data_IF_567612370442
#
_entry.id   IF_567612370442
#
_cell.length_a   1.000
_cell.length_b   1.000
_cell.length_c   1.000
_cell.angle_alpha   90.00
_cell.angle_beta   90.00
_cell.angle_gamma   90.00
#
_symmetry.space_group_name_H-M   'P 1'
#
loop_
_entity.id
_entity.type
_entity.pdbx_description
1 polymer ?
#
# COMPACT_ATOMS: atom_id res chain seq x y z
N UNK A 1 9.89 -35.31 41.14
CA UNK A 1 9.26 -36.11 39.86
C UNK A 1 8.37 -36.76 40.61
N UNK A 2 7.54 -36.57 39.38
CA UNK A 2 5.98 -37.48 39.89
C UNK A 2 6.43 -39.11 38.98
N UNK A 3 6.51 -40.18 39.79
CA UNK A 3 6.53 -41.54 39.35
C UNK A 3 5.27 -42.30 38.94
N UNK A 4 4.24 -41.64 39.28
CA UNK A 4 2.96 -42.13 39.15
C UNK A 4 2.97 -41.81 37.55
N UNK A 5 2.36 -42.44 36.69
CA UNK A 5 1.65 -42.52 35.39
C UNK A 5 0.78 -41.71 35.42
N UNK A 6 0.62 -40.19 34.18
CA UNK A 6 -0.35 -39.36 33.80
C UNK A 6 -0.91 -38.97 35.22
N UNK A 7 0.47 -38.41 36.24
CA UNK A 7 -0.02 -37.40 37.68
C UNK A 7 0.79 -36.58 37.31
N UNK A 8 0.20 -35.38 37.03
CA UNK A 8 0.59 -34.21 37.44
C UNK A 8 1.44 -33.70 38.45
N UNK A 9 2.49 -32.88 38.05
CA UNK A 9 3.03 -31.78 38.70
C UNK A 9 2.85 -30.49 39.32
N UNK A 10 2.18 -30.28 40.36
CA UNK A 10 1.13 -29.46 40.47
C UNK A 10 2.07 -27.89 41.66
N UNK A 11 2.20 -26.61 41.39
CA UNK A 11 2.48 -26.06 42.40
C UNK A 11 1.10 -25.39 43.07
N UNK A 12 1.05 -25.34 44.41
CA UNK A 12 -0.15 -25.10 44.73
C UNK A 12 0.31 -24.19 46.46
N UNK A 13 -0.60 -22.45 46.22
CA UNK A 13 -0.44 -21.51 46.99
C UNK A 13 -1.85 -21.66 47.87
N UNK A 14 -1.46 -20.00 48.58
CA UNK A 14 -2.40 -20.01 49.21
C UNK A 14 -2.78 -17.90 49.02
N UNK A 15 -4.03 -17.78 48.24
CA UNK A 15 -3.80 -16.36 47.86
C UNK A 15 -4.88 -15.95 48.90
N UNK A 16 -4.62 -14.86 50.03
CA UNK A 16 -5.98 -14.35 50.92
C UNK A 16 -6.35 -15.30 51.59
N UNK A 17 -6.29 -16.39 52.28
CA UNK A 17 -6.72 -17.46 52.27
C UNK A 17 -7.63 -18.05 51.56
N UNK A 18 -7.36 -18.76 50.94
CA UNK A 18 -7.76 -19.43 49.19
C UNK A 18 -7.13 -19.88 48.71
N UNK A 19 -6.74 -21.39 48.62
CA UNK A 19 -5.91 -22.39 47.69
C UNK A 19 -5.97 -22.22 46.67
N UNK A 20 -4.64 -21.39 46.00
CA UNK A 20 -4.51 -21.85 44.82
C UNK A 20 -3.99 -22.79 44.15
N UNK A 21 -4.33 -23.17 42.63
CA UNK A 21 -3.09 -23.95 42.37
C UNK A 21 -2.32 -22.79 40.85
N UNK A 22 -1.14 -22.20 41.11
CA UNK A 22 -0.08 -21.37 40.41
C UNK A 22 0.32 -22.13 39.15
N UNK A 23 0.89 -23.33 38.94
CA UNK A 23 1.55 -23.91 38.28
C UNK A 23 1.19 -25.44 38.06
N UNK A 24 0.10 -25.75 36.77
CA UNK A 24 0.26 -27.33 36.52
C UNK A 24 1.20 -27.60 35.58
N UNK A 25 2.28 -29.19 35.57
CA UNK A 25 2.77 -29.70 34.39
C UNK A 25 1.75 -30.97 34.16
N UNK A 26 1.24 -31.42 33.75
CA UNK A 26 -0.02 -32.23 32.87
C UNK A 26 1.06 -33.42 32.00
N UNK A 27 1.42 -34.59 32.92
CA UNK A 27 1.98 -35.41 32.33
C UNK A 27 1.21 -35.89 31.45
N UNK A 28 -0.16 -36.36 31.37
CA UNK A 28 -0.88 -37.07 30.21
C UNK A 28 -1.20 -35.61 29.01
N UNK A 29 -0.59 -34.92 29.06
CA UNK A 29 -0.56 -34.04 27.74
C UNK A 29 1.36 -33.75 27.75
N UNK A 30 1.67 -34.63 27.58
CA UNK A 30 3.30 -34.46 26.87
C UNK A 30 4.02 -33.10 28.23
N UNK A 31 3.50 -32.86 29.29
CA UNK A 31 4.10 -32.46 30.14
C UNK A 31 4.08 -30.66 30.02
N UNK A 32 2.80 -30.42 29.04
CA UNK A 32 2.06 -29.21 29.27
C UNK A 32 2.19 -28.52 30.41
N UNK A 33 2.54 -27.13 30.46
CA UNK A 33 2.53 -26.00 31.78
C UNK A 33 1.13 -24.91 31.29
N UNK A 34 0.75 -24.97 32.48
CA UNK A 34 -0.54 -23.84 32.55
C UNK A 34 -0.39 -23.19 34.04
N UNK A 35 -0.08 -22.26 33.24
CA UNK A 35 -0.11 -20.79 34.55
C UNK A 35 -1.37 -20.43 34.73
N UNK A 36 -2.07 -20.03 36.04
CA UNK A 36 -3.27 -19.69 36.92
C UNK A 36 -3.26 -18.11 36.38
N UNK A 37 -1.60 -17.30 36.30
CA UNK A 37 -1.52 -15.98 36.25
C UNK A 37 -0.87 -15.81 34.85
N UNK A 38 -0.56 -14.73 34.90
CA UNK A 38 0.08 -14.12 33.64
C UNK A 38 1.63 -14.35 34.23
N UNK A 39 2.50 -14.57 32.41
CA UNK A 39 3.71 -15.00 32.99
C UNK A 39 4.34 -13.78 33.06
N UNK A 40 5.03 -13.31 34.03
CA UNK A 40 5.83 -12.41 33.67
C UNK A 40 7.67 -12.51 33.50
N UNK A 41 8.19 -12.41 32.74
CA UNK A 41 9.26 -12.67 32.03
C UNK A 41 10.57 -11.35 31.95
N UNK A 42 11.20 -11.04 32.90
CA UNK A 42 11.73 -9.93 33.18
C UNK A 42 13.06 -9.33 32.62
N UNK A 43 13.28 -10.71 31.88
CA UNK A 43 14.84 -10.92 31.28
C UNK A 43 14.23 -11.45 29.38
N UNK A 44 13.00 -11.29 29.31
CA UNK A 44 12.43 -11.55 27.86
C UNK A 44 12.10 -13.06 28.05
N UNK A 45 11.81 -13.62 26.95
CA UNK A 45 11.19 -15.04 26.77
C UNK A 45 11.99 -15.52 25.23
N UNK A 46 13.23 -16.29 25.36
CA UNK A 46 13.58 -16.82 23.98
C UNK A 46 12.39 -18.03 23.36
N UNK A 47 12.32 -17.75 22.47
CA UNK A 47 11.60 -18.92 22.00
C UNK A 47 11.83 -19.15 20.65
N UNK A 48 11.89 -20.56 19.78
CA UNK A 48 12.61 -21.23 18.84
C UNK A 48 11.96 -20.71 17.42
N UNK A 49 10.55 -20.35 17.61
CA UNK A 49 9.48 -19.95 16.78
C UNK A 49 8.46 -19.43 17.99
N UNK A 50 8.22 -18.38 17.65
CA UNK A 50 7.09 -17.52 18.19
C UNK A 50 5.60 -17.87 17.51
N UNK A 51 4.83 -18.76 18.72
CA UNK A 51 3.60 -19.44 18.31
C UNK A 51 2.64 -18.00 19.54
N UNK A 52 1.83 -16.93 19.01
CA UNK A 52 1.30 -15.95 19.84
C UNK A 52 -0.46 -17.15 19.48
N UNK A 53 -1.04 -17.84 20.89
CA UNK A 53 -2.11 -18.50 20.56
C UNK A 53 -3.14 -17.33 20.57
N UNK A 54 -3.77 -16.58 19.80
CA UNK A 54 -5.00 -16.02 19.48
C UNK A 54 -4.93 -14.94 18.40
N UNK A 55 -5.83 -14.20 18.20
CA UNK A 55 -5.86 -13.30 16.52
C UNK A 55 -5.26 -12.22 16.75
N UNK A 56 -4.37 -11.99 18.23
CA UNK A 56 -3.86 -10.42 18.21
C UNK A 56 -2.77 -10.34 18.47
N UNK A 57 -1.22 -9.46 18.30
CA UNK A 57 -0.03 -8.94 19.31
C UNK A 57 -0.77 -7.26 20.20
N UNK A 58 -1.58 -7.46 21.02
CA UNK A 58 -1.91 -6.44 21.66
C UNK A 58 -0.94 -5.29 22.66
N UNK A 59 -0.38 -4.09 22.58
CA UNK A 59 0.60 -3.73 23.59
C UNK A 59 -0.87 -2.26 24.20
N UNK A 60 -0.92 -2.57 25.31
CA UNK A 60 -1.69 -1.45 26.14
C UNK A 60 -1.05 0.24 25.97
N UNK A 61 0.59 0.05 25.50
CA UNK A 61 1.57 0.91 25.43
C UNK A 61 2.29 0.90 24.63
N UNK A 62 3.20 2.14 24.26
CA UNK A 62 4.15 2.42 23.58
C UNK A 62 4.07 1.59 21.56
N UNK A 63 4.93 1.58 20.92
CA UNK A 63 5.08 0.90 19.72
C UNK A 63 5.70 -0.43 19.43
N UNK A 64 5.14 -1.13 18.59
CA UNK A 64 5.54 -2.59 18.42
C UNK A 64 6.89 -2.20 17.19
N UNK A 65 7.76 -2.54 17.94
CA UNK A 65 9.34 -2.95 17.08
C UNK A 65 9.39 -4.28 16.56
N UNK A 66 9.58 -4.42 14.99
CA UNK A 66 10.37 -5.45 14.44
C UNK A 66 10.88 -4.95 14.10
N UNK A 67 12.58 -5.55 14.82
CA UNK A 67 13.82 -4.77 14.33
C UNK A 67 14.16 -6.49 14.28
N UNK A 68 14.61 -6.83 12.47
CA UNK A 68 14.86 -8.13 11.89
C UNK A 68 16.18 -7.51 11.18
N UNK A 69 17.02 -8.70 11.27
CA UNK A 69 18.34 -8.38 10.77
C UNK A 69 17.75 -8.47 8.82
N UNK A 70 16.87 -9.96 8.49
CA UNK A 70 16.71 -10.08 7.18
C UNK A 70 15.35 -9.37 6.92
N UNK A 71 14.91 -9.73 5.98
CA UNK A 71 13.19 -9.63 5.53
C UNK A 71 12.15 -9.54 6.61
N UNK A 72 11.15 -8.76 6.19
CA UNK A 72 9.91 -8.86 7.19
C UNK A 72 8.89 -9.49 5.81
N UNK A 73 8.40 -10.55 5.67
CA UNK A 73 7.54 -10.87 5.09
C UNK A 73 5.75 -11.14 5.53
N UNK A 74 5.20 -10.20 5.12
CA UNK A 74 3.51 -10.60 5.24
C UNK A 74 2.76 -11.22 4.26
N UNK A 75 2.58 -12.11 5.27
CA UNK A 75 2.23 -13.38 4.27
C UNK A 75 0.37 -13.68 4.91
N UNK A 76 -0.52 -12.66 3.90
CA UNK A 76 -2.12 -12.70 4.79
C UNK A 76 -2.62 -13.90 3.30
N UNK A 77 -3.34 -15.15 3.51
CA UNK A 77 -4.05 -15.46 2.55
C UNK A 77 -5.26 -14.95 1.76
N UNK A 78 -5.56 -13.53 3.11
CA UNK A 78 -6.77 -12.46 2.55
C UNK A 78 -6.00 -12.26 1.22
N UNK A 79 -4.71 -11.47 1.36
CA UNK A 79 -4.13 -10.82 0.41
C UNK A 79 -3.82 -9.10 0.63
N UNK A 80 -4.35 -9.00 1.91
CA UNK A 80 -4.38 -7.54 2.55
C UNK A 80 -3.72 -7.56 3.30
N UNK A 81 -2.78 -6.01 3.21
CA UNK A 81 -2.17 -5.56 4.53
C UNK A 81 -2.90 -4.20 4.53
N UNK A 82 -3.94 -4.15 5.87
CA UNK A 82 -4.63 -2.85 6.22
C UNK A 82 -4.38 -2.22 7.22
N UNK A 83 -4.22 -0.67 7.07
CA UNK A 83 -3.94 0.35 7.86
C UNK A 83 -5.13 0.94 8.40
N UNK A 84 -5.40 0.70 9.46
CA UNK A 84 -6.41 1.53 10.77
C UNK A 84 -6.13 2.54 11.35
N UNK A 85 -6.66 3.55 11.83
CA UNK A 85 -6.47 4.52 12.94
C UNK A 85 -7.92 4.33 13.28
N UNK A 86 -7.98 4.39 14.19
CA UNK A 86 -8.96 4.22 15.64
C UNK A 86 -10.46 3.54 14.89
N UNK A 87 -9.99 2.28 14.60
CA UNK A 87 -10.88 1.26 14.17
C UNK A 87 -11.33 1.39 12.70
N UNK A 88 -11.27 2.62 12.30
CA UNK A 88 -11.47 2.82 10.72
C UNK A 88 -10.54 2.73 9.29
N UNK A 89 -10.48 1.97 8.93
CA UNK A 89 -10.04 1.48 7.39
C UNK A 89 -9.25 2.92 6.66
N UNK A 90 -8.22 3.14 6.52
CA UNK A 90 -7.82 4.32 5.90
C UNK A 90 -7.16 3.94 4.67
N UNK A 91 -6.38 2.66 4.46
CA UNK A 91 -6.22 2.39 3.59
C UNK A 91 -5.74 0.81 3.58
N UNK A 92 -5.03 0.45 2.16
CA UNK A 92 -4.44 -1.04 2.69
C UNK A 92 -3.53 -1.18 1.26
N UNK A 93 -2.70 -2.43 1.53
CA UNK A 93 -1.91 -2.73 0.38
C UNK A 93 -2.51 -4.26 -0.14
N UNK A 94 -2.74 -4.38 -1.34
CA UNK A 94 -3.85 -5.57 -1.62
C UNK A 94 -3.26 -6.02 -2.91
N UNK A 95 -3.83 -7.54 -2.85
CA UNK A 95 -3.67 -8.06 -4.68
C UNK A 95 -4.95 -7.99 -5.11
N UNK A 96 -4.91 -7.74 -6.63
CA UNK A 96 -5.98 -7.96 -7.44
C UNK A 96 -5.36 -8.34 -8.22
N UNK A 97 -5.83 -9.84 -9.01
CA UNK A 97 -5.63 -10.59 -9.90
C UNK A 97 -3.60 -10.26 -10.08
N UNK A 98 -2.89 -11.03 -9.28
CA UNK A 98 -1.65 -10.81 -8.85
C UNK A 98 -0.94 -9.51 -9.56
N UNK A 99 -1.64 -7.87 -9.72
CA UNK A 99 -1.08 -6.62 -9.46
C UNK A 99 -1.01 -6.36 -7.57
N UNK A 100 -0.27 -5.34 -7.82
CA UNK A 100 0.32 -4.68 -6.32
C UNK A 100 -0.97 -3.84 -6.44
N UNK A 101 -1.52 -3.61 -5.83
CA UNK A 101 -2.69 -2.55 -5.18
C UNK A 101 -2.16 -2.17 -3.93
N UNK A 102 -2.41 -0.56 -4.17
CA UNK A 102 -2.57 0.64 -3.06
C UNK A 102 -3.37 1.39 -2.79
N UNK A 103 -4.23 1.34 -1.66
CA UNK A 103 -5.85 2.25 -2.15
C UNK A 103 -6.17 2.89 -0.88
N UNK A 104 -6.62 4.09 -1.17
CA UNK A 104 -7.39 4.58 -0.14
C UNK A 104 -8.99 3.95 0.34
N UNK A 105 -9.27 4.08 1.14
CA UNK A 105 -10.24 3.35 1.72
C UNK A 105 -11.59 4.66 2.03
N UNK A 106 -11.31 5.58 2.33
CA UNK A 106 -11.87 6.70 2.69
C UNK A 106 -12.47 7.25 1.55
N UNK A 107 -13.44 7.94 1.60
CA UNK A 107 -14.07 8.38 0.56
C UNK A 107 -13.93 10.14 0.38
N UNK A 108 -13.43 10.68 -0.72
CA UNK A 108 -13.18 11.81 -1.06
C UNK A 108 -11.61 11.98 -0.56
N UNK A 109 -10.72 11.04 0.28
CA UNK A 109 -9.11 11.16 0.72
C UNK A 109 -8.28 10.92 -0.26
N UNK A 110 -7.18 11.66 -0.30
CA UNK A 110 -6.62 11.50 -1.43
C UNK A 110 -4.78 10.63 -1.03
N UNK A 111 -4.33 10.20 -1.98
CA UNK A 111 -3.18 9.56 -1.61
C UNK A 111 -1.89 10.53 -1.85
N UNK A 112 -1.29 10.28 -0.86
CA UNK A 112 0.15 11.91 -0.65
C UNK A 112 1.29 11.20 -0.29
N UNK A 113 1.72 11.49 -1.57
CA UNK A 113 3.47 11.37 -1.32
C UNK A 113 4.45 12.33 -0.62
N UNK A 114 4.65 12.46 0.22
CA UNK A 114 5.66 13.36 0.97
C UNK A 114 6.91 13.04 1.15
N UNK A 115 7.86 13.98 1.08
CA UNK A 115 9.42 13.68 1.21
C UNK A 115 9.96 15.34 1.75
N UNK A 116 11.28 14.77 2.73
CA UNK A 116 11.80 16.01 2.90
C UNK A 116 13.05 16.91 2.29
N UNK A 117 12.72 17.68 2.39
CA UNK A 117 13.56 18.79 0.84
C UNK A 117 14.56 19.79 1.90
N UNK A 118 15.98 19.36 2.43
CA UNK A 118 16.67 20.24 3.03
C UNK A 118 15.98 20.58 4.11
N UNK A 119 15.52 19.84 4.65
CA UNK A 119 14.62 19.96 6.42
C UNK A 119 13.55 19.92 6.42
N UNK A 120 13.28 20.55 5.75
CA UNK A 120 11.58 20.69 4.97
C UNK A 120 10.77 19.76 4.65
N UNK A 121 9.53 19.58 5.30
CA UNK A 121 8.57 18.75 4.70
C UNK A 121 7.80 18.99 3.44
N UNK A 122 7.71 18.66 2.76
CA UNK A 122 7.13 19.07 1.20
C UNK A 122 6.09 17.84 0.52
N UNK A 123 4.90 18.08 -0.12
CA UNK A 123 4.29 17.22 -0.79
C UNK A 123 4.72 17.09 -2.32
N UNK A 124 5.36 15.77 -2.80
CA UNK A 124 5.62 15.64 -4.20
C UNK A 124 4.81 15.32 -5.15
N UNK A 125 3.57 14.60 -4.68
CA UNK A 125 2.39 14.46 -5.19
C UNK A 125 1.44 13.79 -4.84
N UNK A 126 0.39 14.45 -5.23
CA UNK A 126 -1.00 14.47 -5.25
C UNK A 126 -1.74 13.02 -5.93
N UNK A 127 -2.77 12.60 -5.27
CA UNK A 127 -3.96 11.72 -6.18
C UNK A 127 -5.40 12.04 -5.27
N UNK A 128 -6.20 13.01 -6.67
CA UNK A 128 -7.00 13.56 -5.48
C UNK A 128 -7.90 12.88 -5.87
N UNK A 129 -8.76 12.16 -5.28
CA UNK A 129 -9.74 10.75 -5.45
C UNK A 129 -11.12 11.75 -5.46
N UNK A 130 -11.31 12.87 -4.58
CA UNK A 130 -12.61 13.58 -5.31
C UNK A 130 -12.53 14.49 -6.82
N UNK A 131 -10.83 14.53 -7.11
CA UNK A 131 -11.28 14.75 -8.27
C UNK A 131 -11.30 13.93 -9.33
N UNK A 132 -11.70 12.42 -9.01
CA UNK A 132 -11.70 11.59 -9.72
C UNK A 132 -10.16 10.95 -10.42
N UNK A 133 -9.57 11.02 -9.00
CA UNK A 133 -7.44 10.40 -9.22
C UNK A 133 -6.77 11.35 -9.85
N UNK A 134 -7.11 12.77 -10.38
CA UNK A 134 -6.37 13.69 -11.04
C UNK A 134 -4.58 13.75 -10.13
N UNK A 135 -3.95 13.90 -10.61
CA UNK A 135 -2.45 13.59 -10.66
C UNK A 135 -1.85 15.46 -10.24
N UNK A 136 -1.22 15.77 -9.23
CA UNK A 136 -0.80 16.61 -8.81
C UNK A 136 0.61 16.87 -8.45
N UNK A 137 1.51 16.95 -9.49
CA UNK A 137 2.93 16.89 -9.21
C UNK A 137 3.11 18.25 -8.85
N UNK A 138 3.94 18.52 -7.79
CA UNK A 138 4.85 20.00 -6.68
C UNK A 138 5.64 20.85 -7.65
N UNK A 139 6.30 19.85 -8.91
CA UNK A 139 7.15 20.25 -9.49
C UNK A 139 6.51 19.46 -11.34
N UNK A 140 8.19 19.60 -11.97
CA UNK A 140 7.83 19.24 -13.21
C UNK A 140 8.02 17.76 -13.81
N UNK A 141 7.31 17.53 -14.37
CA UNK A 141 7.23 15.83 -15.04
C UNK A 141 7.80 15.57 -16.21
N UNK A 142 9.34 15.32 -16.09
CA UNK A 142 9.98 15.32 -17.06
C UNK A 142 10.46 14.26 -17.71
N UNK A 143 10.35 13.98 -18.99
CA UNK A 143 10.81 12.61 -19.97
C UNK A 143 11.78 12.81 -20.40
N UNK A 144 12.63 11.75 -20.51
CA UNK A 144 14.03 11.67 -20.85
C UNK A 144 13.96 11.77 -22.34
N UNK A 145 14.52 12.58 -22.84
CA UNK A 145 15.12 12.91 -24.53
C UNK A 145 16.32 13.18 -25.09
N UNK A 146 17.22 12.35 -23.96
CA UNK A 146 18.49 12.35 -24.69
C UNK A 146 18.87 11.54 -25.67
N UNK A 147 19.18 12.62 -26.72
CA UNK A 147 20.15 11.81 -28.12
C UNK A 147 20.82 10.47 -28.66
N UNK A 148 21.70 10.11 -27.27
CA UNK A 148 22.62 9.01 -26.91
C UNK A 148 21.76 7.73 -26.53
N UNK A 149 20.00 8.19 -26.03
CA UNK A 149 19.51 6.97 -26.42
C UNK A 149 18.44 6.67 -27.53
N UNK A 150 18.90 7.81 -28.14
CA UNK A 150 17.56 7.45 -29.17
C UNK A 150 18.19 6.68 -31.23
N UNK A 151 18.06 6.13 -31.73
CA UNK A 151 18.16 5.21 -32.97
C UNK A 151 17.40 5.93 -34.25
N UNK A 152 17.81 6.49 -35.12
CA UNK A 152 17.05 6.28 -36.64
C UNK A 152 16.44 7.75 -36.58
N UNK A 153 16.70 8.60 -35.75
CA UNK A 153 16.90 9.94 -35.90
C UNK A 153 16.83 10.77 -37.47
N UNK A 154 15.26 10.90 -37.57
CA UNK A 154 15.17 11.84 -38.78
C UNK A 154 14.20 13.07 -38.55
N UNK A 155 14.09 13.82 -39.73
CA UNK A 155 13.33 15.24 -39.32
C UNK A 155 12.43 14.60 -39.69
N UNK A 156 11.49 15.45 -38.91
CA UNK A 156 9.65 15.34 -38.94
C UNK A 156 9.25 15.96 -40.86
N UNK A 157 8.80 15.40 -41.43
CA UNK A 157 9.09 15.98 -42.87
C UNK A 157 7.24 16.75 -42.70
N UNK A 158 7.09 17.45 -43.33
CA UNK A 158 6.00 19.20 -43.01
C UNK A 158 5.75 19.72 -41.85
N UNK A 159 7.12 19.48 -40.77
CA UNK A 159 6.66 19.70 -39.73
C UNK A 159 5.45 21.13 -39.10
N UNK A 160 5.69 21.91 -40.03
CA UNK A 160 5.15 23.51 -40.32
C UNK A 160 3.69 23.00 -40.46
N UNK A 161 3.05 22.48 -41.52
CA UNK A 161 2.10 22.20 -41.85
C UNK A 161 1.19 20.85 -41.10
N UNK A 162 2.26 19.83 -40.12
CA UNK A 162 1.27 19.27 -39.17
C UNK A 162 0.65 19.99 -38.13
N UNK A 163 2.14 20.97 -37.76
CA UNK A 163 1.34 22.22 -36.54
C UNK A 163 0.23 22.97 -36.56
N UNK A 164 0.14 23.42 -38.14
CA UNK A 164 -1.10 23.83 -38.35
C UNK A 164 -2.32 23.61 -38.55
N UNK A 165 -2.21 21.98 -38.53
CA UNK A 165 -3.55 21.34 -38.33
C UNK A 165 -3.55 20.41 -36.93
N UNK A 166 -3.14 20.79 -36.19
CA UNK A 166 -3.22 20.52 -34.66
C UNK A 166 -4.08 21.67 -34.29
N UNK A 167 -5.42 21.18 -33.86
CA UNK A 167 -6.41 21.81 -32.98
C UNK A 167 -6.65 21.71 -32.05
N UNK A 168 -6.90 23.37 -31.56
CA UNK A 168 -7.00 23.45 -30.25
C UNK A 168 -8.66 23.41 -29.71
N UNK A 169 -8.84 22.69 -28.95
CA UNK A 169 -10.33 22.65 -28.15
C UNK A 169 -10.48 22.88 -26.60
N UNK A 170 -11.53 23.94 -26.44
CA UNK A 170 -11.97 23.40 -25.25
C UNK A 170 -13.11 22.75 -25.10
N UNK A 171 -13.32 21.75 -23.95
CA UNK A 171 -14.30 20.91 -23.74
C UNK A 171 -14.44 20.78 -22.01
N UNK A 172 -15.36 19.99 -22.23
CA UNK A 172 -15.51 19.50 -20.54
C UNK A 172 -15.54 17.84 -20.69
N UNK A 173 -15.25 16.87 -19.81
CA UNK A 173 -15.66 15.67 -19.92
C UNK A 173 -16.55 15.21 -19.58
N UNK A 174 -17.41 14.34 -19.96
CA UNK A 174 -18.79 13.68 -19.75
C UNK A 174 -19.02 12.62 -18.65
N UNK A 175 -17.80 11.67 -18.54
CA UNK A 175 -17.41 11.10 -17.46
C UNK A 175 -17.28 11.60 -15.95
N UNK A 176 -16.97 12.86 -16.13
CA UNK A 176 -16.66 13.57 -14.62
C UNK A 176 -18.05 14.63 -13.92
N UNK A 177 -18.73 14.20 -13.67
CA UNK A 177 -19.88 15.06 -13.05
C UNK A 177 -19.39 16.47 -12.55
N UNK A 178 -19.66 17.37 -13.02
CA UNK A 178 -19.61 18.94 -12.76
C UNK A 178 -18.66 19.13 -13.12
N UNK A 179 -17.53 19.14 -14.33
CA UNK A 179 -16.69 18.92 -14.60
C UNK A 179 -16.39 20.50 -15.32
N UNK A 180 -15.17 21.00 -15.09
CA UNK A 180 -15.38 22.36 -15.14
C UNK A 180 -14.39 22.07 -16.64
N UNK A 181 -14.62 23.69 -17.91
CA UNK A 181 -14.03 23.62 -19.18
C UNK A 181 -12.56 24.03 -18.94
N UNK A 182 -11.95 22.59 -19.68
CA UNK A 182 -10.66 22.30 -19.97
C UNK A 182 -10.14 22.87 -21.86
N UNK A 183 -9.04 23.28 -21.76
CA UNK A 183 -8.46 23.33 -22.85
C UNK A 183 -7.17 21.91 -23.16
N UNK A 184 -7.60 21.84 -24.43
CA UNK A 184 -6.28 20.71 -24.84
C UNK A 184 -6.50 20.40 -26.34
N UNK A 185 -6.15 19.17 -27.09
CA UNK A 185 -6.41 18.34 -27.98
C UNK A 185 -7.36 17.24 -28.42
N UNK A 186 -8.00 17.08 -29.00
CA UNK A 186 -8.66 15.51 -29.50
C UNK A 186 -7.54 14.78 -29.37
N UNK A 187 -7.44 13.61 -29.57
CA UNK A 187 -6.59 12.50 -30.04
C UNK A 187 -7.10 11.84 -30.90
N UNK A 188 -8.10 11.53 -31.20
CA UNK A 188 -8.36 11.58 -32.75
C UNK A 188 -7.70 12.33 -34.02
N UNK A 189 -7.73 13.76 -33.80
CA UNK A 189 -7.90 14.80 -34.56
C UNK A 189 -5.91 14.40 -34.73
N UNK A 190 -5.34 14.52 -33.24
CA UNK A 190 -3.48 14.20 -33.42
C UNK A 190 -3.71 13.20 -33.53
N UNK A 191 -4.38 11.73 -33.79
CA UNK A 191 -3.34 10.50 -34.57
C UNK A 191 -3.47 10.84 -36.10
N UNK A 192 -4.66 11.69 -36.86
CA UNK A 192 -4.32 11.85 -38.16
C UNK A 192 -3.06 12.55 -38.40
N UNK A 193 -2.73 13.67 -37.87
CA UNK A 193 -1.56 14.49 -37.93
C UNK A 193 -0.16 13.75 -37.32
N UNK A 194 0.03 13.29 -36.30
CA UNK A 194 1.26 12.53 -35.58
C UNK A 194 0.55 11.41 -34.45
N UNK A 195 0.10 10.39 -34.93
CA UNK A 195 -0.21 9.26 -34.62
C UNK A 195 0.40 8.71 -33.30
N UNK A 196 1.94 9.19 -33.54
CA UNK A 196 3.23 8.81 -32.87
C UNK A 196 2.92 9.23 -31.33
N UNK A 197 1.89 9.75 -30.91
CA UNK A 197 1.93 10.31 -29.80
C UNK A 197 0.27 10.49 -29.14
N UNK A 198 -0.57 9.33 -29.67
CA UNK A 198 -1.33 8.90 -29.94
C UNK A 198 -1.52 7.05 -28.98
N UNK A 199 -1.91 7.31 -27.89
CA UNK A 199 -2.25 5.90 -27.00
C UNK A 199 -3.46 5.69 -27.14
N UNK A 200 -3.51 4.09 -27.31
CA UNK A 200 -4.92 3.25 -27.25
C UNK A 200 -4.64 2.41 -26.45
N UNK A 201 -5.50 2.76 -25.38
CA UNK A 201 -6.17 1.37 -24.12
C UNK A 201 -6.99 0.16 -24.90
N UNK A 202 -6.37 -0.74 -23.99
CA UNK A 202 -7.55 -2.39 -24.27
C UNK A 202 -8.54 -2.04 -23.79
N UNK A 203 -9.19 -1.12 -23.73
CA UNK A 203 -10.93 -0.76 -23.17
C UNK A 203 -11.85 -1.09 -24.32
N UNK A 204 -12.78 -1.41 -23.87
CA UNK A 204 -13.87 -1.56 -24.73
C UNK A 204 -14.34 -0.28 -25.70
N UNK A 205 -13.94 0.53 -25.40
CA UNK A 205 -14.03 1.32 -26.39
C UNK A 205 -12.76 1.99 -27.09
N UNK A 206 -12.14 1.22 -26.50
CA UNK A 206 -10.15 2.20 -27.43
C UNK A 206 -10.07 3.43 -26.95
N UNK A 207 -10.80 3.69 -25.81
CA UNK A 207 -10.40 4.76 -25.30
C UNK A 207 -9.05 5.54 -25.47
N UNK A 208 -8.86 6.67 -26.29
CA UNK A 208 -8.02 7.53 -27.64
C UNK A 208 -6.93 8.10 -25.58
N UNK A 209 -5.92 8.11 -25.74
CA UNK A 209 -5.16 9.28 -25.20
C UNK A 209 -4.05 10.14 -25.65
N UNK A 210 -3.83 11.59 -25.28
CA UNK A 210 -2.60 11.71 -25.65
C UNK A 210 -1.06 11.82 -25.02
N UNK A 211 0.15 11.63 -25.43
CA UNK A 211 1.30 11.26 -24.80
C UNK A 211 2.06 13.23 -24.65
N UNK A 212 1.82 14.15 -23.81
CA UNK A 212 1.94 15.31 -23.74
C UNK A 212 3.60 15.75 -23.74
N UNK A 213 4.28 14.67 -23.02
CA UNK A 213 5.30 14.40 -22.86
C UNK A 213 6.07 14.12 -23.91
N UNK A 214 5.75 13.96 -25.37
CA UNK A 214 6.25 13.52 -26.82
C UNK A 214 5.85 14.63 -27.76
N UNK A 215 4.77 15.49 -27.14
CA UNK A 215 4.53 17.25 -28.04
C UNK A 215 5.89 17.81 -27.99
#
# INVERSE_FOLDING_TARGET
TTAVQDKDFVIKGDDGGSGITALTLDMSDAGKATFNGVVDADAGITVDNITIDGTEIDLSSGDLTLDVEGDIILDANGGDVIFQDDGTVIGHITNSSSDLVIESKVSDKDMIFKGNDGGSGITALTLDMSGAGAATFNNDVTAFSDKRLKTDIKNIDNALSKVMKMQGVYYKRNDIDDAKEQVGVLAQDMEEVLPQVVLTADDEIKTKSVDYGKI
#
